data_IF_687128179987
#
_entry.id   IF_687128179987
#
_cell.length_a   1.000
_cell.length_b   1.000
_cell.length_c   1.000
_cell.angle_alpha   90.00
_cell.angle_beta   90.00
_cell.angle_gamma   90.00
#
_symmetry.space_group_name_H-M   'P 1'
#
loop_
_entity.id
_entity.type
_entity.pdbx_description
1 polymer ?
#
# COMPACT_ATOMS: atom_id res chain seq x y z
N UNK A 1 26.39 -9.21 13.91
CA UNK A 1 25.28 -9.09 13.80
C UNK A 1 24.51 -7.63 13.27
N UNK A 2 23.81 -7.62 11.84
CA UNK A 2 23.15 -6.32 11.56
C UNK A 2 21.90 -6.38 12.50
N UNK A 3 21.76 -5.43 13.08
CA UNK A 3 20.94 -4.66 14.16
C UNK A 3 19.78 -4.63 13.37
N UNK A 4 18.80 -5.69 14.00
CA UNK A 4 16.72 -5.36 13.00
C UNK A 4 16.47 -4.10 13.40
N UNK A 5 16.95 -3.24 12.53
CA UNK A 5 16.31 -1.66 12.11
C UNK A 5 14.50 -1.75 11.56
N UNK A 6 14.05 -1.35 12.27
CA UNK A 6 12.46 -0.99 11.99
C UNK A 6 12.51 0.05 10.50
N UNK A 7 11.70 -0.18 9.57
CA UNK A 7 11.19 0.01 8.39
C UNK A 7 11.01 1.71 8.70
N UNK A 8 11.15 2.31 7.81
CA UNK A 8 10.49 4.27 7.77
C UNK A 8 9.30 4.00 7.71
N UNK A 9 8.19 4.94 8.37
CA UNK A 9 7.29 5.58 8.57
C UNK A 9 6.74 6.76 7.74
N UNK A 10 6.16 7.20 6.67
CA UNK A 10 5.63 8.45 6.18
C UNK A 10 3.84 8.05 6.58
N UNK A 11 3.90 9.58 7.57
CA UNK A 11 2.27 10.07 7.89
C UNK A 11 1.85 11.18 6.65
N UNK A 12 0.98 11.17 5.49
CA UNK A 12 0.33 11.99 5.01
C UNK A 12 -0.50 12.78 5.38
N UNK A 13 -1.02 13.87 5.98
CA UNK A 13 -1.80 14.94 6.12
C UNK A 13 -3.12 14.53 5.22
N UNK A 14 -2.71 14.77 3.47
CA UNK A 14 -3.22 14.94 2.32
C UNK A 14 -2.16 14.51 0.84
N UNK A 15 -2.54 14.11 0.16
CA UNK A 15 -2.41 14.48 -1.30
C UNK A 15 -1.42 13.33 -1.27
N UNK A 16 -1.89 12.12 -0.89
CA UNK A 16 -1.15 10.67 -1.40
C UNK A 16 -0.97 10.57 -2.50
N UNK A 17 -2.18 11.04 -3.72
CA UNK A 17 -2.02 10.50 -5.18
C UNK A 17 -1.42 12.20 -5.57
N UNK A 18 -0.93 12.99 -5.20
CA UNK A 18 -0.75 14.16 -5.69
C UNK A 18 0.55 14.52 -6.08
N UNK A 19 1.38 14.80 -7.46
CA UNK A 19 2.76 14.87 -8.27
C UNK A 19 3.66 15.07 -7.43
N UNK A 20 3.36 16.27 -6.36
CA UNK A 20 4.20 16.33 -4.84
C UNK A 20 4.59 15.35 -4.00
N UNK A 21 3.78 14.46 -3.56
CA UNK A 21 3.85 13.02 -2.67
C UNK A 21 4.68 12.11 -3.32
N UNK A 22 4.64 12.47 -4.47
CA UNK A 22 5.84 11.40 -5.32
C UNK A 22 7.43 10.99 -4.68
N UNK A 23 7.97 12.24 -4.05
CA UNK A 23 9.32 12.29 -3.72
C UNK A 23 9.63 11.44 -2.39
N UNK A 24 8.17 11.35 -1.77
CA UNK A 24 8.00 10.26 -0.51
C UNK A 24 8.41 9.00 -0.90
N UNK A 25 7.37 8.43 -1.58
CA UNK A 25 7.45 7.10 -2.26
C UNK A 25 8.67 6.84 -2.69
N UNK A 26 9.77 7.33 -3.66
CA UNK A 26 11.43 7.65 -4.12
C UNK A 26 11.67 7.05 -3.13
N UNK A 27 12.11 8.05 -1.74
CA UNK A 27 12.55 8.00 -0.61
C UNK A 27 12.38 6.54 -0.15
N UNK A 28 11.76 6.01 -0.17
CA UNK A 28 11.34 4.13 0.77
C UNK A 28 11.81 3.90 -0.31
N UNK A 29 11.49 3.47 -1.86
CA UNK A 29 11.79 2.40 -2.71
C UNK A 29 13.31 2.65 -2.93
N UNK A 30 14.18 3.60 -2.89
CA UNK A 30 15.44 3.56 -3.13
C UNK A 30 16.22 2.27 -2.03
N UNK A 31 15.78 2.56 -1.24
CA UNK A 31 15.95 1.29 0.39
C UNK A 31 15.78 -0.04 -0.30
N UNK A 32 15.29 -0.35 -1.27
CA UNK A 32 14.88 -1.53 -1.69
C UNK A 32 15.51 -2.33 -3.19
N UNK A 33 16.21 -3.05 -3.07
CA UNK A 33 16.71 -3.85 -4.23
C UNK A 33 15.47 -4.02 -4.95
N UNK A 34 15.33 -3.84 -6.39
CA UNK A 34 14.22 -4.03 -7.25
C UNK A 34 13.96 -5.65 -7.50
N UNK A 35 12.75 -6.17 -7.47
CA UNK A 35 11.67 -5.38 -7.54
C UNK A 35 11.21 -5.04 -6.69
N UNK A 36 10.78 -3.56 -6.76
CA UNK A 36 9.50 -3.11 -5.70
C UNK A 36 8.39 -3.61 -5.04
N UNK A 37 7.95 -4.54 -4.31
CA UNK A 37 6.68 -5.55 -3.65
C UNK A 37 5.75 -4.19 -2.82
N UNK A 38 4.81 -3.76 -3.37
CA UNK A 38 4.16 -2.70 -2.67
C UNK A 38 2.61 -3.75 -2.20
N UNK A 39 2.14 -3.39 -1.21
CA UNK A 39 0.88 -4.26 -0.73
C UNK A 39 0.22 -2.82 -0.72
N UNK A 40 -0.72 -2.52 -0.86
CA UNK A 40 -1.86 -1.66 -1.21
C UNK A 40 -3.52 -1.85 -0.63
N UNK A 41 -3.80 -1.68 0.54
CA UNK A 41 -5.22 -1.87 1.84
C UNK A 41 -6.08 -1.40 0.90
N UNK A 42 -7.37 -1.98 0.76
CA UNK A 42 -8.21 -1.09 0.64
C UNK A 42 -9.26 -0.92 1.90
N UNK A 43 -8.56 -1.27 2.92
CA UNK A 43 -9.21 -1.22 4.26
C UNK A 43 -10.07 0.75 4.85
N UNK A 44 -8.81 1.45 4.01
CA UNK A 44 -9.30 2.54 4.05
C UNK A 44 -10.40 3.33 4.08
N UNK A 45 -11.11 2.40 2.14
CA UNK A 45 -12.00 2.84 2.06
C UNK A 45 -12.93 1.62 1.52
N UNK A 46 -12.70 0.73 2.41
CA UNK A 46 -13.31 -0.66 2.38
C UNK A 46 -15.32 -0.53 2.75
N UNK A 47 -15.57 0.44 3.14
CA UNK A 47 -17.12 0.92 3.15
C UNK A 47 -17.70 1.57 2.26
N UNK A 48 -16.71 1.95 0.98
CA UNK A 48 -16.91 2.12 -0.22
C UNK A 48 -17.18 0.66 -1.09
N UNK A 49 -18.53 0.86 -1.86
CA UNK A 49 -18.45 0.11 -3.04
C UNK A 49 -17.66 0.14 -4.00
N UNK A 50 -16.83 1.14 -4.22
CA UNK A 50 -15.68 1.17 -5.16
C UNK A 50 -14.17 1.48 -4.56
N UNK A 51 -14.21 0.33 -3.52
CA UNK A 51 -12.96 0.29 -2.89
C UNK A 51 -11.65 0.04 -3.42
N UNK A 52 -11.92 -1.34 -4.36
CA UNK A 52 -10.95 -2.65 -5.26
C UNK A 52 -10.55 -0.93 -6.33
N UNK A 53 -11.61 0.05 -6.47
CA UNK A 53 -11.11 0.49 -7.69
C UNK A 53 -10.27 2.16 -7.58
N UNK A 54 -10.23 2.45 -5.75
CA UNK A 54 -9.49 3.45 -5.49
C UNK A 54 -7.99 2.59 -4.89
N UNK A 55 -8.23 1.52 -4.69
CA UNK A 55 -6.70 0.92 -4.34
C UNK A 55 -6.33 0.59 -6.07
N UNK A 56 -6.84 0.60 -7.18
CA UNK A 56 -6.52 0.07 -8.45
C UNK A 56 -5.62 1.44 -9.01
N UNK A 57 -6.08 2.48 -8.51
CA UNK A 57 -5.72 4.38 -9.12
C UNK A 57 -4.85 4.46 -8.42
N UNK A 58 -4.44 4.27 -6.95
CA UNK A 58 -3.34 4.11 -6.13
C UNK A 58 -2.30 3.64 -7.08
N UNK A 59 -2.31 1.80 -7.15
CA UNK A 59 -1.36 1.17 -8.03
C UNK A 59 -0.92 2.09 -9.11
N UNK A 60 -2.27 2.26 -10.34
CA UNK A 60 -1.85 3.24 -11.28
C UNK A 60 -0.70 4.35 -11.35
N UNK A 61 -1.10 5.34 -10.17
CA UNK A 61 -0.55 6.39 -10.11
C UNK A 61 0.93 6.16 -9.29
N UNK A 62 1.24 4.83 -8.40
CA UNK A 62 2.50 4.50 -7.92
C UNK A 62 3.20 3.82 -9.35
N UNK A 63 2.94 3.13 -9.95
CA UNK A 63 3.37 2.40 -11.20
C UNK A 63 4.19 3.48 -12.11
N UNK A 64 3.40 4.80 -12.39
CA UNK A 64 4.02 5.65 -13.01
C UNK A 64 5.16 6.27 -12.52
N UNK A 65 5.08 6.52 -10.93
CA UNK A 65 5.95 7.05 -10.24
C UNK A 65 7.39 6.64 -10.33
N UNK A 66 7.06 5.67 -10.05
CA UNK A 66 7.99 4.46 -9.41
C UNK A 66 8.38 3.37 -10.39
N UNK A 67 8.28 3.50 -11.84
CA UNK A 67 8.44 2.57 -12.65
C UNK A 67 10.35 2.13 -12.97
N UNK A 68 11.29 3.10 -12.43
CA UNK A 68 12.63 2.34 -12.78
C UNK A 68 12.97 1.41 -11.11
N UNK A 69 11.89 1.31 -10.22
CA UNK A 69 12.07 0.00 -9.63
C UNK A 69 11.38 -0.84 -9.66
N UNK A 70 10.82 -0.79 -10.97
CA UNK A 70 10.39 -2.34 -11.03
C UNK A 70 9.31 -2.87 -10.06
N UNK A 71 7.85 -2.02 -10.35
CA UNK A 71 7.23 -1.97 -8.97
C UNK A 71 5.97 -3.52 -9.21
N UNK A 72 5.94 -4.16 -8.10
CA UNK A 72 4.62 -5.07 -8.47
C UNK A 72 3.76 -4.63 -6.97
N UNK A 73 2.23 -4.10 -7.71
CA UNK A 73 1.56 -4.67 -6.89
C UNK A 73 0.62 -5.24 -6.39
N UNK A 74 0.22 -5.40 -5.08
CA UNK A 74 -0.75 -6.40 -4.56
C UNK A 74 -1.97 -5.90 -3.90
N UNK A 75 -3.03 -5.90 -4.37
CA UNK A 75 -4.29 -4.97 -4.02
C UNK A 75 -4.88 -5.98 -2.75
N UNK A 76 -4.90 -5.56 -1.61
CA UNK A 76 -5.27 -6.49 -0.55
C UNK A 76 -6.78 -6.32 0.25
N UNK A 77 -7.51 -6.92 0.02
CA UNK A 77 -9.01 -6.23 0.00
C UNK A 77 -9.56 -6.12 1.77
N UNK A 78 -9.18 -6.93 2.66
CA UNK A 78 -8.77 -6.89 4.34
C UNK A 78 -9.77 -5.95 4.58
N UNK A 79 -10.82 -5.75 4.10
CA UNK A 79 -12.26 -4.94 4.15
C UNK A 79 -12.63 -4.92 5.61
N UNK A 80 -13.21 -5.94 6.03
CA UNK A 80 -14.14 -6.35 7.02
C UNK A 80 -13.92 -7.11 7.68
N UNK A 81 -13.64 -7.25 9.41
CA UNK A 81 -14.01 -8.71 9.96
C UNK A 81 -15.00 -9.19 9.43
N UNK A 82 -14.86 -10.79 9.11
CA UNK A 82 -15.92 -11.85 9.36
C UNK A 82 -16.80 -11.65 8.09
N UNK A 83 -16.26 -11.20 7.04
CA UNK A 83 -16.23 -11.52 5.60
C UNK A 83 -15.48 -12.15 5.12
N UNK A 84 -15.73 -12.43 3.35
CA UNK A 84 -14.84 -13.14 2.83
C UNK A 84 -13.79 -12.47 2.60
N UNK A 85 -13.40 -11.00 3.09
CA UNK A 85 -12.44 -10.27 2.65
C UNK A 85 -12.05 -9.62 3.99
N UNK A 86 -12.31 -10.61 4.84
CA UNK A 86 -12.04 -10.72 6.47
C UNK A 86 -10.00 -10.18 6.09
N UNK A 87 -9.39 -8.94 7.05
CA UNK A 87 -8.25 -9.17 7.14
C UNK A 87 -7.79 -10.20 8.35
N UNK A 88 -8.18 -10.53 8.90
CA UNK A 88 -7.97 -11.87 9.46
C UNK A 88 -8.14 -13.01 8.36
N UNK A 89 -8.44 -13.12 7.45
CA UNK A 89 -8.40 -14.02 5.99
C UNK A 89 -6.97 -13.97 5.53
N UNK A 90 -6.42 -15.23 5.99
CA UNK A 90 -4.79 -14.95 5.34
C UNK A 90 -4.79 -14.84 3.77
N UNK A 91 -5.62 -15.21 2.78
CA UNK A 91 -5.63 -15.05 1.60
C UNK A 91 -6.07 -13.49 0.92
N UNK A 92 -6.24 -12.72 2.15
CA UNK A 92 -6.35 -11.74 1.46
C UNK A 92 -5.53 -10.29 2.12
N UNK A 93 -4.27 -11.03 3.13
CA UNK A 93 -3.55 -10.68 3.31
C UNK A 93 -2.12 -11.01 3.28
N UNK A 94 -1.95 -12.15 2.18
CA UNK A 94 -0.81 -13.29 1.89
C UNK A 94 0.59 -12.67 1.39
N UNK A 95 0.21 -11.01 0.50
CA UNK A 95 1.29 -10.65 0.11
C UNK A 95 1.62 -9.62 0.95
N UNK A 96 1.20 -9.60 2.31
CA UNK A 96 1.99 -8.57 3.36
C UNK A 96 3.32 -8.85 3.65
N UNK A 97 3.37 -10.41 3.80
CA UNK A 97 5.02 -11.46 4.24
C UNK A 97 5.88 -11.06 3.20
N UNK A 98 5.29 -10.52 1.65
CA UNK A 98 6.65 -10.58 1.10
C UNK A 98 6.79 -8.83 0.64
N UNK A 99 5.68 -7.93 1.14
CA UNK A 99 5.69 -6.66 0.67
C UNK A 99 7.02 -5.90 1.43
N UNK A 100 7.46 -4.92 0.14
CA UNK A 100 8.72 -4.08 1.05
C UNK A 100 8.20 -2.58 1.31
N UNK A 101 6.87 -2.29 0.88
CA UNK A 101 6.18 -0.87 1.17
C UNK A 101 4.57 -1.59 1.28
N UNK A 102 4.42 -1.24 2.37
CA UNK A 102 2.74 -0.84 2.61
C UNK A 102 2.17 0.62 2.75
N UNK A 103 0.85 0.18 1.44
CA UNK A 103 0.23 1.28 1.70
C UNK A 103 -1.15 1.97 2.27
N UNK A 104 -1.32 2.63 2.98
CA UNK A 104 -2.70 2.39 3.32
C UNK A 104 -3.18 3.73 2.74
N UNK A 105 -4.22 4.01 2.36
CA UNK A 105 -4.88 5.41 1.30
C UNK A 105 -5.54 5.78 2.03
N UNK A 106 -6.47 7.09 1.79
CA UNK A 106 -7.39 7.63 2.26
C UNK A 106 -8.67 7.13 2.63
N UNK A 107 -9.59 7.34 3.53
CA UNK A 107 -10.66 7.01 3.73
C UNK A 107 -11.51 6.91 5.12
N UNK A 108 -12.13 5.95 5.90
CA UNK A 108 -12.34 5.93 7.03
C UNK A 108 -11.35 5.61 7.94
N UNK A 109 -10.80 7.00 9.18
CA UNK A 109 -10.23 6.19 10.31
C UNK A 109 -10.78 5.09 11.08
N UNK A 110 -12.40 5.37 11.37
CA UNK A 110 -13.00 4.48 12.09
C UNK A 110 -14.18 2.89 11.72
N UNK A 111 -13.48 3.15 10.22
CA UNK A 111 -14.10 2.03 9.58
C UNK A 111 -13.42 1.03 9.82
#
# INVERSE_FOLDING_TARGET
MALCSYGPVALLGSGETAPASGVIYERFARRVQAPLRVAIFETPAGFQPNATRVAAKIAEFLSSRLQNYQPHFDLLPARRRGTADSPDNPESTAAVCAANMLFLGSGSPTY
#
